data_IF_141985571405
#
_entry.id   IF_141985571405
#
_cell.length_a   1.000
_cell.length_b   1.000
_cell.length_c   1.000
_cell.angle_alpha   90.00
_cell.angle_beta   90.00
_cell.angle_gamma   90.00
#
_symmetry.space_group_name_H-M   'P 1'
#
loop_
_entity.id
_entity.type
_entity.pdbx_description
1 polymer ?
#
# COMPACT_ATOMS: atom_id res chain seq x y z
N UNK A 1 -16.03 5.55 -31.10
CA UNK A 1 -16.81 6.51 -30.32
C UNK A 1 -18.16 4.95 -29.70
N UNK A 2 -17.86 4.09 -29.00
CA UNK A 2 -18.97 3.88 -28.43
C UNK A 2 -18.96 3.81 -26.89
N UNK A 3 -18.27 4.17 -26.10
CA UNK A 3 -18.24 4.25 -25.07
C UNK A 3 -19.22 5.46 -24.35
N UNK A 4 -19.20 7.03 -25.24
CA UNK A 4 -19.43 8.31 -25.03
C UNK A 4 -21.50 7.99 -25.20
N UNK A 5 -21.88 6.94 -25.74
CA UNK A 5 -23.01 6.65 -25.88
C UNK A 5 -23.77 5.86 -24.82
N UNK A 6 -22.48 5.38 -23.99
CA UNK A 6 -22.62 4.53 -22.10
C UNK A 6 -22.87 5.32 -21.00
N UNK A 7 -21.79 6.47 -21.03
CA UNK A 7 -21.42 7.21 -19.85
C UNK A 7 -21.38 8.37 -20.45
N UNK A 8 -21.39 9.59 -20.09
CA UNK A 8 -21.14 10.93 -20.27
C UNK A 8 -19.90 11.21 -18.79
N UNK A 9 -19.23 10.82 -18.74
CA UNK A 9 -18.49 10.58 -17.20
C UNK A 9 -16.76 10.39 -18.09
N UNK A 10 -15.87 11.07 -18.01
CA UNK A 10 -14.52 11.16 -18.62
C UNK A 10 -13.93 10.10 -17.44
N UNK A 11 -13.82 9.25 -17.96
CA UNK A 11 -12.34 7.87 -17.17
C UNK A 11 -11.22 8.41 -16.68
N UNK A 12 -10.93 9.65 -16.96
CA UNK A 12 -9.39 9.92 -16.62
C UNK A 12 -9.42 10.98 -15.57
N UNK A 13 -10.64 11.65 -15.44
CA UNK A 13 -10.77 12.72 -14.63
C UNK A 13 -12.34 12.89 -13.83
N UNK A 14 -13.13 12.12 -14.22
CA UNK A 14 -14.09 11.96 -13.45
C UNK A 14 -15.43 13.06 -13.95
N UNK A 15 -14.77 13.89 -14.60
CA UNK A 15 -15.72 15.02 -14.85
C UNK A 15 -16.82 14.67 -15.54
N UNK A 16 -18.16 14.80 -15.71
CA UNK A 16 -19.47 15.09 -16.64
C UNK A 16 -18.85 15.68 -17.78
N UNK A 17 -19.37 15.17 -19.08
CA UNK A 17 -18.94 16.04 -20.05
C UNK A 17 -19.82 16.09 -21.06
N UNK A 18 -20.15 16.76 -22.26
CA UNK A 18 -21.42 16.58 -23.19
C UNK A 18 -21.00 16.73 -24.78
N UNK A 19 -19.65 17.50 -24.58
CA UNK A 19 -18.99 17.87 -25.77
C UNK A 19 -17.75 16.98 -26.18
N UNK A 20 -17.10 16.33 -27.14
CA UNK A 20 -15.96 16.27 -27.64
C UNK A 20 -15.33 16.69 -28.71
N UNK A 21 -14.33 16.94 -28.85
CA UNK A 21 -13.15 17.65 -29.54
C UNK A 21 -13.14 16.30 -30.56
N UNK A 22 -12.69 16.64 -31.90
CA UNK A 22 -12.26 15.50 -32.71
C UNK A 22 -11.69 15.85 -34.10
N UNK A 23 -10.91 15.01 -34.71
CA UNK A 23 -10.38 15.65 -36.05
C UNK A 23 -9.50 17.47 -35.53
N UNK A 24 -8.32 17.13 -34.73
CA UNK A 24 -7.62 18.57 -34.72
C UNK A 24 -6.38 18.60 -35.65
N UNK A 25 -6.98 20.23 -36.59
CA UNK A 25 -5.69 20.37 -37.56
C UNK A 25 -4.76 21.08 -36.75
N UNK A 26 -5.43 22.11 -36.37
CA UNK A 26 -4.73 23.30 -35.53
C UNK A 26 -5.36 23.82 -34.41
N UNK A 27 -5.16 24.75 -33.46
CA UNK A 27 -5.63 25.18 -32.48
C UNK A 27 -6.96 26.21 -32.61
N UNK A 28 -6.75 26.46 -33.92
CA UNK A 28 -8.25 27.00 -34.40
C UNK A 28 -9.30 26.20 -34.91
N UNK A 29 -8.31 24.88 -35.55
CA UNK A 29 -9.71 24.03 -36.35
C UNK A 29 -9.46 22.48 -35.72
N UNK A 30 -10.91 22.70 -35.77
CA UNK A 30 -11.09 21.47 -34.68
C UNK A 30 -12.38 20.93 -34.80
N UNK A 31 -12.82 19.73 -35.01
CA UNK A 31 -14.27 19.24 -34.99
C UNK A 31 -14.90 19.14 -33.59
N UNK A 32 -15.91 19.95 -32.90
CA UNK A 32 -16.71 19.53 -32.29
C UNK A 32 -17.96 18.67 -31.83
N UNK A 33 -18.32 17.70 -31.81
CA UNK A 33 -19.09 16.66 -31.78
C UNK A 33 -20.03 16.70 -30.09
N UNK A 34 -21.16 17.37 -29.87
CA UNK A 34 -22.35 17.11 -28.80
C UNK A 34 -22.92 16.21 -28.84
N UNK A 35 -23.06 15.90 -27.87
CA UNK A 35 -23.91 14.54 -27.47
C UNK A 35 -25.14 15.17 -26.69
N UNK A 36 -26.08 14.49 -27.79
CA UNK A 36 -27.39 14.41 -27.04
C UNK A 36 -27.56 14.15 -25.90
N UNK A 37 -28.59 15.07 -24.70
CA UNK A 37 -28.46 14.47 -24.09
C UNK A 37 -29.26 13.09 -23.43
N UNK A 38 -28.96 11.93 -22.36
CA UNK A 38 -29.10 11.00 -22.13
C UNK A 38 -30.54 10.73 -21.47
N UNK A 39 -31.57 11.01 -22.66
CA UNK A 39 -32.96 11.48 -22.45
C UNK A 39 -33.28 9.66 -22.26
N UNK A 40 -34.01 9.22 -20.85
CA UNK A 40 -34.50 8.00 -20.48
C UNK A 40 -35.58 7.56 -21.36
N UNK A 41 -35.51 6.20 -21.63
CA UNK A 41 -36.26 5.49 -22.42
C UNK A 41 -37.91 6.45 -22.47
N UNK A 42 -38.52 6.36 -23.66
CA UNK A 42 -39.85 6.21 -24.56
C UNK A 42 -40.37 5.02 -23.93
N UNK A 43 -41.52 5.13 -23.28
CA UNK A 43 -42.21 4.31 -23.40
C UNK A 43 -43.45 4.90 -24.68
N UNK A 44 -43.88 4.23 -25.38
CA UNK A 44 -44.78 4.79 -26.12
C UNK A 44 -46.60 4.85 -26.01
N UNK A 45 -46.96 5.83 -26.69
CA UNK A 45 -48.51 6.12 -27.23
C UNK A 45 -49.38 5.32 -26.14
N UNK A 46 -50.84 6.76 -25.96
CA UNK A 46 -52.03 6.21 -25.68
C UNK A 46 -52.63 7.42 -24.56
N UNK A 47 -53.28 8.16 -25.38
CA UNK A 47 -54.15 9.17 -24.48
C UNK A 47 -55.85 8.24 -24.74
N UNK A 48 -56.44 8.09 -23.08
CA UNK A 48 -57.82 8.89 -22.95
C UNK A 48 -57.56 9.63 -21.76
N UNK A 49 -57.92 10.96 -21.63
CA UNK A 49 -59.15 11.92 -21.07
C UNK A 49 -59.11 12.32 -19.83
N UNK A 50 -59.68 13.15 -19.56
CA UNK A 50 -59.79 13.67 -18.25
C UNK A 50 -60.59 12.70 -16.97
N UNK A 51 -60.00 12.58 -15.52
CA UNK A 51 -61.12 12.66 -14.47
C UNK A 51 -60.31 12.99 -13.89
N UNK A 52 -61.01 14.15 -13.12
CA UNK A 52 -60.68 14.69 -11.59
C UNK A 52 -60.21 13.69 -10.73
N UNK A 53 -59.17 13.63 -9.73
CA UNK A 53 -59.26 13.07 -8.22
C UNK A 53 -58.33 13.77 -7.69
N UNK A 54 -58.60 14.37 -6.64
CA UNK A 54 -57.40 15.47 -5.99
C UNK A 54 -56.58 14.38 -5.14
N UNK A 55 -56.36 13.52 -4.99
CA UNK A 55 -55.59 12.74 -4.15
C UNK A 55 -54.52 13.97 -3.87
N UNK A 56 -54.50 14.11 -2.48
CA UNK A 56 -53.61 14.58 -1.27
C UNK A 56 -51.64 14.31 -1.39
N UNK A 57 -51.47 16.02 -1.39
CA UNK A 57 -50.10 16.19 -2.18
C UNK A 57 -48.80 15.06 -1.38
N UNK A 58 -49.21 14.29 -0.89
CA UNK A 58 -48.89 13.45 0.60
C UNK A 58 -48.68 11.98 -0.58
N UNK A 59 -49.10 11.50 -1.26
CA UNK A 59 -48.99 10.17 -1.87
C UNK A 59 -47.71 10.01 -2.71
N UNK A 60 -47.93 10.79 -3.70
CA UNK A 60 -47.12 11.07 -4.83
C UNK A 60 -45.86 11.19 -4.64
N UNK A 61 -45.10 12.01 -3.65
CA UNK A 61 -44.03 11.89 -3.06
C UNK A 61 -43.24 10.57 -2.39
N UNK A 62 -44.20 9.69 -2.32
CA UNK A 62 -43.55 8.20 -1.63
C UNK A 62 -42.97 7.32 -2.82
N UNK A 63 -43.66 7.74 -4.29
CA UNK A 63 -43.49 6.33 -5.06
C UNK A 63 -41.98 7.29 -5.97
N UNK A 64 -41.99 8.28 -6.11
CA UNK A 64 -40.95 8.35 -7.14
C UNK A 64 -40.56 10.33 -7.08
N UNK A 65 -40.37 10.37 -5.26
CA UNK A 65 -39.62 11.19 -4.82
C UNK A 65 -38.10 11.02 -5.14
N UNK A 66 -36.80 11.65 -5.19
CA UNK A 66 -36.01 11.39 -4.53
C UNK A 66 -35.75 10.53 -3.07
N UNK A 67 -34.80 9.90 -3.27
CA UNK A 67 -34.58 9.18 -1.76
C UNK A 67 -34.52 10.68 -0.59
N UNK A 68 -35.27 10.63 0.19
CA UNK A 68 -35.07 11.38 0.88
C UNK A 68 -34.19 10.30 2.05
N UNK A 69 -32.78 10.40 1.82
CA UNK A 69 -31.74 10.00 2.72
C UNK A 69 -32.13 10.79 4.02
N UNK A 70 -33.28 10.54 5.16
CA UNK A 70 -33.01 10.87 5.96
C UNK A 70 -31.48 11.19 6.61
N UNK A 71 -31.01 12.68 6.43
CA UNK A 71 -30.32 13.28 6.81
C UNK A 71 -30.64 13.14 8.30
N UNK A 72 -30.50 11.58 9.43
CA UNK A 72 -29.66 12.06 10.00
C UNK A 72 -28.37 12.82 9.64
N UNK A 73 -28.39 14.22 9.92
CA UNK A 73 -27.94 14.78 10.54
C UNK A 73 -27.66 14.56 11.83
N UNK A 74 -26.92 13.48 12.37
CA UNK A 74 -26.92 12.88 13.68
C UNK A 74 -26.18 14.07 14.46
N UNK A 75 -26.64 14.83 14.69
CA UNK A 75 -26.31 15.94 16.09
C UNK A 75 -25.45 15.22 16.28
N UNK A 76 -24.37 15.21 15.79
CA UNK A 76 -22.42 14.73 16.40
C UNK A 76 -22.43 16.07 16.81
N UNK A 77 -22.56 15.97 18.35
CA UNK A 77 -21.71 17.14 18.44
C UNK A 77 -20.12 17.29 17.99
N UNK A 78 -19.88 18.49 17.62
CA UNK A 78 -18.23 19.07 17.21
C UNK A 78 -17.90 17.99 17.98
N UNK A 79 -16.61 16.78 17.50
CA UNK A 79 -15.97 16.56 18.93
C UNK A 79 -14.63 17.77 18.69
N UNK A 80 -13.95 17.66 20.01
CA UNK A 80 -13.10 18.42 19.95
C UNK A 80 -11.60 18.06 19.10
N UNK A 81 -11.54 19.50 18.28
CA UNK A 81 -10.63 18.64 17.21
C UNK A 81 -9.36 17.56 17.56
N UNK A 82 -8.72 18.15 18.91
CA UNK A 82 -7.94 17.90 20.14
C UNK A 82 -8.18 15.98 20.08
N UNK A 83 -9.30 15.68 20.61
CA UNK A 83 -9.65 13.85 20.49
C UNK A 83 -9.38 13.53 19.28
N UNK A 84 -9.64 13.84 18.20
CA UNK A 84 -9.99 13.18 16.79
C UNK A 84 -8.27 13.23 16.80
N UNK A 85 -7.54 14.41 16.88
CA UNK A 85 -5.67 14.32 16.55
C UNK A 85 -4.92 13.02 17.49
N UNK A 86 -5.53 13.88 18.80
CA UNK A 86 -4.89 12.37 19.75
C UNK A 86 -5.43 10.66 18.98
N UNK A 87 -6.29 10.58 18.98
CA UNK A 87 -6.64 9.19 18.17
C UNK A 87 -6.06 8.57 16.88
N UNK A 88 -5.59 9.84 16.19
CA UNK A 88 -4.56 9.78 14.57
C UNK A 88 -3.14 9.59 15.34
N UNK A 89 -2.30 10.03 16.56
CA UNK A 89 -1.17 10.36 16.84
C UNK A 89 -1.60 8.90 17.61
N UNK A 90 -2.24 8.15 18.50
CA UNK A 90 -2.32 6.85 19.34
C UNK A 90 -2.07 6.01 17.92
N UNK A 91 -3.03 6.15 16.92
CA UNK A 91 -2.95 5.00 15.82
C UNK A 91 -1.52 5.14 15.42
N UNK A 92 -0.93 6.15 15.19
CA UNK A 92 0.82 5.82 14.12
C UNK A 92 1.36 5.64 15.53
N UNK A 93 1.46 6.02 16.84
CA UNK A 93 2.15 5.05 17.60
C UNK A 93 1.95 3.73 17.65
N UNK A 94 0.79 3.14 17.48
CA UNK A 94 0.32 1.73 17.65
C UNK A 94 1.00 1.03 16.41
N UNK A 95 0.94 2.17 15.07
CA UNK A 95 1.49 1.25 13.83
C UNK A 95 3.18 1.14 14.11
N UNK A 96 3.62 2.31 14.91
CA UNK A 96 5.70 2.19 14.62
C UNK A 96 5.75 1.38 16.08
N UNK A 97 5.21 0.96 16.75
CA UNK A 97 5.20 -0.34 18.10
C UNK A 97 5.02 -1.52 16.95
N UNK A 98 4.07 -1.68 16.53
CA UNK A 98 3.95 -3.26 15.56
C UNK A 98 5.00 -3.34 14.44
N UNK A 99 5.24 -2.18 13.80
CA UNK A 99 6.76 -2.52 13.03
C UNK A 99 8.04 -2.98 14.03
N UNK A 100 8.27 -2.09 15.22
CA UNK A 100 9.25 -2.19 16.11
C UNK A 100 9.30 -3.87 16.32
N UNK A 101 8.03 -4.63 16.64
CA UNK A 101 7.77 -6.09 16.75
C UNK A 101 8.52 -6.73 15.84
N UNK A 102 8.10 -6.15 14.72
CA UNK A 102 8.60 -6.59 13.19
C UNK A 102 9.65 -7.20 13.40
N UNK A 103 10.68 -6.26 13.30
CA UNK A 103 11.67 -5.73 13.74
C UNK A 103 12.88 -6.92 14.76
N UNK A 104 12.51 -6.63 15.87
CA UNK A 104 12.78 -7.11 17.09
C UNK A 104 12.91 -8.80 16.73
N UNK A 105 11.74 -9.12 16.03
CA UNK A 105 11.50 -10.68 16.53
C UNK A 105 11.94 -11.26 15.20
N UNK A 106 12.74 -10.14 14.24
CA UNK A 106 13.12 -10.78 13.20
C UNK A 106 12.17 -11.55 11.99
N UNK A 107 10.80 -11.08 11.92
CA UNK A 107 9.46 -11.26 11.56
C UNK A 107 9.55 -11.13 9.76
N UNK A 108 10.09 -11.80 9.01
CA UNK A 108 10.36 -11.44 7.51
C UNK A 108 8.82 -11.63 6.72
N UNK A 109 8.40 -10.42 5.89
CA UNK A 109 7.56 -10.73 5.10
C UNK A 109 7.15 -11.95 4.31
N UNK A 110 6.40 -12.95 4.29
CA UNK A 110 6.36 -14.01 3.19
C UNK A 110 6.32 -13.19 2.03
N UNK A 111 7.00 -14.19 0.43
CA UNK A 111 7.14 -13.29 -0.42
C UNK A 111 6.14 -13.67 -1.10
N UNK A 112 5.54 -12.22 -1.73
CA UNK A 112 4.26 -11.83 -2.20
C UNK A 112 4.33 -12.54 -3.60
N UNK A 113 3.76 -13.45 -4.20
CA UNK A 113 3.23 -14.60 -5.21
C UNK A 113 3.45 -13.49 -6.46
N UNK A 114 4.21 -13.42 -7.90
CA UNK A 114 4.23 -12.93 -8.89
C UNK A 114 2.78 -13.45 -9.25
N UNK A 115 1.64 -13.13 -9.32
CA UNK A 115 0.31 -13.37 -9.83
C UNK A 115 0.00 -11.96 -10.14
N UNK A 116 -0.89 -11.75 -11.59
CA UNK A 116 -1.58 -11.32 -12.41
C UNK A 116 -2.72 -10.19 -11.61
N UNK A 117 -3.03 -11.34 -10.70
CA UNK A 117 -4.14 -10.99 -9.89
C UNK A 117 -3.53 -9.97 -8.63
N UNK A 118 -2.07 -10.25 -8.13
CA UNK A 118 -1.37 -9.35 -7.36
C UNK A 118 -0.92 -7.93 -7.56
N UNK A 119 -0.53 -7.82 -9.28
CA UNK A 119 -0.53 -6.79 -9.74
C UNK A 119 1.29 -6.63 -9.68
N UNK A 120 2.18 -7.48 -9.52
CA UNK A 120 3.48 -8.01 -9.87
C UNK A 120 4.13 -6.50 -10.77
N UNK A 121 4.82 -5.74 -9.62
CA UNK A 121 5.69 -5.04 -10.26
C UNK A 121 7.21 -5.26 -10.17
N UNK A 122 8.00 -5.16 -11.43
CA UNK A 122 9.65 -5.39 -11.24
C UNK A 122 9.70 -4.20 -10.86
N UNK A 123 10.59 -4.11 -9.53
CA UNK A 123 11.09 -2.94 -9.49
C UNK A 123 12.95 -2.90 -8.99
N UNK A 124 13.05 -2.07 -10.07
CA UNK A 124 14.45 -1.67 -10.82
C UNK A 124 14.97 -0.77 -10.14
N UNK A 125 16.44 -0.47 -9.93
CA UNK A 125 16.68 1.50 -9.80
C UNK A 125 16.62 2.41 -11.19
N UNK A 126 16.37 1.49 -12.55
CA UNK A 126 15.77 2.20 -13.99
C UNK A 126 14.20 2.47 -13.60
N UNK A 127 13.71 1.24 -13.34
CA UNK A 127 12.22 1.89 -12.66
C UNK A 127 11.93 2.96 -12.30
N UNK A 128 12.83 3.40 -11.07
CA UNK A 128 12.71 4.58 -10.20
C UNK A 128 13.08 5.76 -10.77
N UNK A 129 14.26 5.30 -12.06
CA UNK A 129 14.57 6.96 -12.56
C UNK A 129 12.90 7.23 -13.83
N UNK A 130 12.53 6.36 -14.41
CA UNK A 130 11.52 6.49 -15.31
C UNK A 130 9.96 6.76 -14.10
N UNK A 131 9.95 6.36 -13.15
CA UNK A 131 8.94 6.76 -12.81
C UNK A 131 9.00 7.37 -11.31
N UNK A 132 9.80 8.24 -11.50
CA UNK A 132 9.91 9.09 -9.56
C UNK A 132 8.43 9.16 -8.99
N UNK A 133 7.41 9.01 -9.32
CA UNK A 133 6.49 9.54 -8.16
C UNK A 133 6.06 8.03 -7.76
N UNK A 134 7.20 6.91 -7.93
CA UNK A 134 6.70 5.35 -7.20
C UNK A 134 7.83 5.62 -6.10
N UNK A 135 8.77 6.40 -5.89
CA UNK A 135 9.41 7.27 -4.69
C UNK A 135 8.15 7.75 -3.92
N UNK A 136 7.38 8.61 -4.43
CA UNK A 136 6.29 9.29 -3.34
C UNK A 136 6.28 8.46 -2.80
N UNK A 137 5.31 7.51 -2.40
CA UNK A 137 4.78 6.28 -1.90
C UNK A 137 5.92 5.27 -0.97
N UNK A 138 6.94 5.48 -1.21
CA UNK A 138 7.85 4.87 -0.70
C UNK A 138 8.77 5.81 0.99
N UNK A 139 8.81 7.42 0.21
CA UNK A 139 8.84 8.42 1.36
C UNK A 139 8.51 8.22 3.04
N UNK A 140 7.28 8.19 2.60
CA UNK A 140 6.61 8.02 4.42
C UNK A 140 6.57 6.72 4.85
N UNK A 141 7.05 5.66 3.94
CA UNK A 141 7.51 4.02 4.24
C UNK A 141 8.68 4.12 5.02
N UNK A 142 9.62 4.43 4.18
CA UNK A 142 10.77 4.85 4.87
C UNK A 142 11.23 5.55 6.12
N UNK A 143 10.56 6.62 6.49
CA UNK A 143 10.72 7.39 7.33
C UNK A 143 10.12 6.62 8.77
N UNK A 144 9.02 5.67 8.34
CA UNK A 144 8.78 5.35 9.62
C UNK A 144 9.10 4.03 9.48
N UNK A 145 9.51 3.43 9.08
CA UNK A 145 10.67 2.06 9.23
C UNK A 145 11.73 2.31 9.38
N UNK A 146 12.55 3.48 9.16
CA UNK A 146 13.71 4.56 9.95
C UNK A 146 13.60 4.68 11.38
N UNK A 147 12.31 5.34 11.41
CA UNK A 147 11.68 5.47 12.92
C UNK A 147 11.53 4.66 14.10
N UNK A 148 11.10 3.29 13.56
CA UNK A 148 11.09 2.31 14.11
C UNK A 148 12.24 1.29 14.90
N UNK A 149 13.46 1.46 13.54
CA UNK A 149 14.82 0.53 13.66
C UNK A 149 15.36 1.51 14.80
N UNK A 150 15.50 2.72 14.46
CA UNK A 150 16.69 3.85 15.49
C UNK A 150 16.08 3.82 16.33
N UNK A 151 14.89 3.87 17.27
CA UNK A 151 13.76 3.50 18.21
C UNK A 151 13.80 2.16 18.63
N UNK A 152 13.92 1.02 17.98
CA UNK A 152 14.46 -0.50 18.63
C UNK A 152 15.73 -0.72 19.51
N UNK A 153 16.57 0.76 19.04
CA UNK A 153 18.04 0.40 19.68
C UNK A 153 18.30 1.49 20.30
N UNK A 154 17.30 1.97 21.37
CA UNK A 154 17.71 3.26 22.30
C UNK A 154 19.42 2.79 22.80
N UNK A 155 19.96 3.61 21.90
CA UNK A 155 21.50 3.21 22.99
C UNK A 155 21.86 4.18 23.58
N UNK A 156 21.83 3.35 24.76
CA UNK A 156 21.90 3.79 26.54
C UNK A 156 23.24 5.00 26.28
N UNK A 157 23.15 6.01 25.33
CA UNK A 157 23.96 7.53 25.70
C UNK A 157 24.14 7.95 27.16
N UNK A 158 24.82 7.38 27.74
CA UNK A 158 24.92 8.20 29.40
C UNK A 158 24.02 7.61 30.49
N UNK A 159 24.48 6.32 30.73
CA UNK A 159 24.50 6.00 32.18
C UNK A 159 25.13 6.72 33.28
N UNK A 160 25.61 8.56 33.47
CA UNK A 160 26.22 8.42 34.74
C UNK A 160 25.33 7.92 35.84
N UNK A 161 26.49 7.14 36.48
CA UNK A 161 25.37 6.87 38.35
C UNK A 161 25.60 8.05 38.76
N UNK A 162 24.96 9.66 39.03
CA UNK A 162 24.63 10.29 39.46
C UNK A 162 23.75 10.07 41.01
N UNK A 163 23.95 9.42 41.57
CA UNK A 163 23.23 9.59 42.89
C UNK A 163 23.03 10.89 43.50
N UNK A 164 22.07 11.33 43.54
CA UNK A 164 21.43 12.73 43.89
C UNK A 164 19.86 13.14 43.51
N UNK A 165 19.50 13.07 44.63
CA UNK A 165 17.95 13.50 44.76
C UNK A 165 16.80 14.68 43.64
N UNK A 166 16.09 14.00 43.63
CA UNK A 166 15.16 14.66 42.94
C UNK A 166 14.83 16.28 42.57
N UNK A 167 14.76 16.81 41.29
CA UNK A 167 13.88 17.80 41.24
C UNK A 167 13.30 17.84 40.12
N UNK A 168 11.98 17.71 39.79
CA UNK A 168 10.98 17.30 38.44
C UNK A 168 10.38 18.84 37.71
N UNK A 169 11.21 19.59 37.50
CA UNK A 169 10.78 21.03 36.95
C UNK A 169 11.47 21.48 35.77
N UNK A 170 12.82 20.23 34.83
CA UNK A 170 13.35 21.14 33.87
C UNK A 170 13.82 19.77 32.84
N UNK A 171 13.29 19.26 32.30
CA UNK A 171 13.07 18.44 31.72
C UNK A 171 12.78 18.64 30.14
N UNK A 172 11.28 19.65 30.17
CA UNK A 172 10.75 19.25 29.00
C UNK A 172 11.32 20.39 28.05
N UNK A 173 12.46 20.97 27.73
CA UNK A 173 13.38 21.50 27.00
C UNK A 173 14.35 20.80 26.28
N UNK A 174 15.12 19.52 26.73
CA UNK A 174 16.24 19.07 26.43
C UNK A 174 15.72 18.10 25.72
N UNK A 175 14.26 17.43 25.49
CA UNK A 175 13.37 16.55 25.42
C UNK A 175 13.19 17.19 24.03
N UNK A 176 12.33 17.98 23.59
CA UNK A 176 12.47 18.67 22.14
C UNK A 176 13.38 18.57 21.47
N UNK A 177 15.02 19.25 21.77
CA UNK A 177 15.75 19.08 20.83
C UNK A 177 16.51 17.71 19.98
N UNK A 178 16.21 17.01 21.24
CA UNK A 178 16.88 15.55 21.10
C UNK A 178 16.33 14.92 19.87
N UNK A 179 14.84 15.07 20.16
CA UNK A 179 13.86 14.63 19.29
C UNK A 179 14.24 15.54 17.86
N UNK A 180 14.01 16.63 17.84
CA UNK A 180 14.50 17.36 16.39
C UNK A 180 16.03 17.55 15.58
N UNK A 181 17.18 16.73 16.63
CA UNK A 181 18.14 16.31 16.53
C UNK A 181 18.28 14.91 15.48
N UNK A 182 17.35 14.07 16.44
CA UNK A 182 17.05 12.50 15.35
C UNK A 182 16.19 12.78 14.24
N UNK A 183 14.99 13.81 14.55
CA UNK A 183 13.96 14.11 13.09
C UNK A 183 15.20 14.64 11.95
N UNK A 184 15.87 15.27 12.05
CA UNK A 184 16.69 15.42 10.76
C UNK A 184 17.08 14.81 10.47
N UNK A 185 18.14 14.33 11.41
CA UNK A 185 18.76 12.72 11.09
C UNK A 185 18.40 11.78 10.17
N UNK A 186 16.77 11.40 10.89
CA UNK A 186 15.96 10.52 9.79
C UNK A 186 15.78 10.79 8.19
N UNK A 187 15.47 11.95 8.58
CA UNK A 187 15.17 12.69 6.81
C UNK A 187 16.59 13.07 6.01
N UNK A 188 17.51 12.94 6.28
CA UNK A 188 18.84 12.86 5.81
C UNK A 188 19.06 11.16 5.45
N UNK A 189 18.77 9.83 6.14
CA UNK A 189 19.14 9.09 6.28
C UNK A 189 18.00 8.23 5.06
N UNK A 190 16.88 9.07 5.14
CA UNK A 190 15.71 8.96 4.04
C UNK A 190 15.95 9.17 2.57
N UNK A 191 16.50 10.49 2.70
CA UNK A 191 16.45 10.94 1.10
C UNK A 191 18.41 10.24 0.82
N UNK A 192 18.99 10.24 1.38
CA UNK A 192 20.45 9.22 1.25
C UNK A 192 19.68 7.81 0.22
N UNK A 193 18.87 7.17 1.14
CA UNK A 193 18.03 5.71 0.54
C UNK A 193 17.43 5.74 -0.54
N UNK A 194 16.35 7.24 -0.59
CA UNK A 194 15.95 7.56 -2.21
C UNK A 194 17.12 7.58 -3.00
N UNK A 195 17.72 7.62 -2.87
CA UNK A 195 19.20 8.61 -4.16
C UNK A 195 19.83 7.16 -4.02
N UNK A 196 20.02 5.89 -3.16
CA UNK A 196 20.54 5.00 -3.40
C UNK A 196 19.90 3.73 -4.63
N UNK A 197 18.05 3.69 -3.71
CA UNK A 197 17.32 3.40 -4.82
C UNK A 197 17.43 3.59 -6.41
N UNK A 198 17.58 4.74 -6.49
CA UNK A 198 17.84 4.96 -8.08
C UNK A 198 18.71 5.01 -9.05
N UNK A 199 20.07 4.43 -8.27
CA UNK A 199 21.22 4.19 -8.82
C UNK A 199 21.82 2.48 -8.44
N UNK A 200 20.56 2.10 -7.55
CA UNK A 200 21.96 0.82 -7.10
C UNK A 200 20.45 -0.30 -7.02
N UNK A 201 20.68 -1.30 -7.27
CA UNK A 201 19.72 -2.62 -7.29
C UNK A 201 20.18 -3.02 -5.47
N UNK A 202 18.95 -2.90 -4.74
CA UNK A 202 19.03 -3.30 -3.62
C UNK A 202 19.06 -4.42 -2.95
N UNK A 203 18.64 -5.38 -3.90
CA UNK A 203 19.12 -6.87 -3.87
C UNK A 203 20.40 -7.29 -3.89
N UNK A 204 21.18 -6.66 -4.41
CA UNK A 204 22.85 -6.92 -4.36
C UNK A 204 23.11 -6.37 -3.22
N UNK A 205 24.47 -7.40 -2.79
CA UNK A 205 25.68 -7.00 -1.62
C UNK A 205 25.71 -5.40 -1.81
N UNK A 206 26.37 -4.75 -3.02
CA UNK A 206 26.25 -3.49 -3.15
C UNK A 206 25.64 -2.54 -2.77
N UNK A 207 24.19 -2.67 -2.84
CA UNK A 207 23.18 -1.58 -2.40
C UNK A 207 22.90 -2.15 -1.47
N UNK A 208 22.52 -3.26 -0.72
CA UNK A 208 22.64 -2.54 0.58
C UNK A 208 23.61 -2.55 1.82
N UNK A 209 24.96 -2.83 1.62
CA UNK A 209 26.14 -1.99 1.91
C UNK A 209 26.34 -0.50 2.13
N UNK A 210 25.77 0.08 1.02
CA UNK A 210 25.79 1.60 1.17
C UNK A 210 24.46 1.58 2.25
N UNK A 211 23.79 0.74 2.50
CA UNK A 211 22.99 1.13 3.85
C UNK A 211 23.22 0.77 4.91
N UNK A 212 23.60 -0.54 5.13
CA UNK A 212 24.21 -1.10 6.25
C UNK A 212 24.99 -0.32 7.15
N UNK A 213 25.51 0.79 6.81
CA UNK A 213 26.56 1.89 8.09
C UNK A 213 24.97 2.34 8.99
N UNK A 214 23.93 2.67 8.31
CA UNK A 214 22.87 3.29 9.20
C UNK A 214 21.86 2.27 9.70
N UNK A 215 21.88 0.99 9.03
CA UNK A 215 20.76 0.05 9.44
C UNK A 215 21.49 -1.11 9.97
N UNK A 216 22.57 -1.62 10.06
CA UNK A 216 23.47 -2.25 10.85
C UNK A 216 23.01 -3.64 10.38
N UNK A 217 22.48 -4.74 11.68
CA UNK A 217 21.88 -6.25 11.55
C UNK A 217 20.53 -5.88 11.00
N UNK A 218 19.94 -4.59 10.67
CA UNK A 218 18.53 -4.57 10.59
C UNK A 218 18.53 -4.28 9.18
N UNK A 219 19.27 -4.23 8.06
CA UNK A 219 20.01 -4.12 6.76
C UNK A 219 19.31 -4.51 5.95
N UNK A 220 19.40 -6.11 5.82
CA UNK A 220 18.80 -6.98 4.66
C UNK A 220 17.23 -7.39 5.38
N UNK A 221 16.65 -7.29 6.53
CA UNK A 221 15.31 -7.56 7.30
C UNK A 221 14.72 -6.20 6.10
N UNK A 222 14.96 -4.69 6.58
CA UNK A 222 14.58 -3.36 5.86
C UNK A 222 14.68 -3.65 4.68
N UNK A 223 15.80 -3.95 3.80
CA UNK A 223 15.51 -4.35 2.03
C UNK A 223 14.51 -5.22 1.57
N UNK A 224 14.18 -6.43 2.69
CA UNK A 224 13.20 -7.21 1.75
C UNK A 224 11.91 -7.02 2.30
N UNK A 225 11.85 -5.86 3.25
CA UNK A 225 10.41 -5.37 3.84
C UNK A 225 10.25 -4.20 2.53
N UNK A 226 11.29 -3.73 2.53
CA UNK A 226 10.88 -2.14 1.41
C UNK A 226 10.98 -2.61 -0.35
N UNK A 227 11.25 -4.14 -0.43
CA UNK A 227 10.86 -4.75 -1.92
C UNK A 227 9.34 -5.40 -2.10
N UNK A 228 9.02 -5.91 -0.55
CA UNK A 228 7.87 -6.36 -0.54
C UNK A 228 6.75 -4.99 -0.98
N UNK A 229 6.81 -4.16 0.20
CA UNK A 229 5.69 -2.69 -0.13
C UNK A 229 6.46 -2.44 -1.55
N UNK A 230 7.31 -1.95 -2.01
CA UNK A 230 7.34 -1.59 -3.26
C UNK A 230 6.62 -2.07 -4.72
N UNK A 231 7.04 -3.31 -4.49
CA UNK A 231 6.45 -4.54 -5.17
C UNK A 231 4.93 -4.40 -5.24
N UNK A 232 4.32 -4.12 -3.77
CA UNK A 232 2.84 -4.34 -3.80
C UNK A 232 2.10 -2.72 -4.33
N UNK A 233 0.96 -2.99 -4.71
CA UNK A 233 -0.17 -1.72 -5.25
C UNK A 233 -0.53 -1.07 -3.62
N UNK A 234 -0.22 -1.67 -2.51
CA UNK A 234 -1.04 -1.27 -1.19
C UNK A 234 -1.08 0.10 -0.70
N UNK A 235 -2.17 0.96 -0.28
CA UNK A 235 -1.34 1.95 1.02
C UNK A 235 -0.94 1.35 2.21
N UNK A 236 0.11 2.20 2.93
CA UNK A 236 1.08 1.99 4.01
C UNK A 236 0.14 0.84 4.68
N UNK A 237 -0.62 1.48 5.06
CA UNK A 237 -1.81 0.72 6.19
C UNK A 237 -2.66 -0.55 5.56
N UNK A 238 -2.70 -0.72 4.26
CA UNK A 238 -3.28 -1.53 3.62
C UNK A 238 -2.45 -2.90 3.80
N UNK A 239 -1.01 -2.81 3.14
CA UNK A 239 0.54 -3.16 3.58
C UNK A 239 0.52 -4.23 4.74
N UNK A 240 0.35 -2.98 5.89
CA UNK A 240 0.92 -3.88 7.18
C UNK A 240 -0.51 -5.26 7.52
N UNK A 241 -2.04 -4.54 7.35
CA UNK A 241 -2.48 -5.41 6.75
C UNK A 241 -3.04 -6.52 6.40
N UNK A 242 -2.21 -6.27 4.95
CA UNK A 242 -1.77 -7.82 4.71
C UNK A 242 -0.64 -8.53 4.20
N UNK A 243 0.54 -7.68 4.85
CA UNK A 243 1.30 -8.60 4.98
C UNK A 243 1.33 -9.37 6.18
N UNK A 244 1.38 -11.09 5.90
CA UNK A 244 1.64 -12.03 6.28
C UNK A 244 3.99 -12.27 6.66
N UNK A 245 3.68 -12.65 8.23
CA UNK A 245 5.20 -12.98 8.23
C UNK A 245 5.54 -14.62 8.12
N UNK A 246 6.45 -14.90 8.17
CA UNK A 246 7.04 -15.82 8.51
C UNK A 246 6.79 -16.29 9.94
N UNK A 247 6.12 -17.46 10.29
CA UNK A 247 5.92 -17.87 12.30
C UNK A 247 7.02 -18.06 12.42
N UNK A 248 7.68 -17.68 13.21
CA UNK A 248 9.07 -18.23 13.90
C UNK A 248 8.97 -19.93 14.68
N UNK A 249 7.89 -20.72 14.36
CA UNK A 249 7.76 -21.87 14.55
C UNK A 249 7.72 -22.53 13.25
N UNK A 250 7.50 -21.81 12.05
CA UNK A 250 7.31 -22.97 10.30
C UNK A 250 8.56 -23.22 10.02
N UNK A 251 9.87 -23.56 10.49
CA UNK A 251 11.24 -23.94 10.61
C UNK A 251 11.12 -25.91 10.49
N UNK A 252 10.18 -26.64 11.10
CA UNK A 252 10.17 -27.39 11.61
C UNK A 252 8.54 -28.18 11.00
N UNK A 253 9.07 -28.81 9.57
CA UNK A 253 9.08 -30.31 9.04
C UNK A 253 8.72 -29.66 7.47
N UNK A 254 9.99 -30.00 6.69
CA UNK A 254 10.43 -30.89 5.54
C UNK A 254 11.06 -32.11 6.27
N UNK A 255 10.18 -32.87 6.33
CA UNK A 255 11.23 -34.55 6.53
C UNK A 255 10.90 -34.74 4.96
N UNK A 256 12.47 -35.38 4.49
CA UNK A 256 12.19 -35.88 3.49
C UNK A 256 11.68 -37.19 2.99
N UNK A 257 10.23 -37.82 2.45
CA UNK A 257 9.70 -38.72 2.76
C UNK A 257 10.26 -39.95 1.92
N UNK A 258 11.57 -40.49 3.33
CA UNK A 258 12.68 -41.72 2.74
C UNK A 258 11.38 -42.86 2.37
N UNK A 259 11.23 -43.38 1.38
CA UNK A 259 10.21 -44.62 0.42
C UNK A 259 11.27 -45.61 1.34
N UNK A 260 10.62 -46.31 1.97
CA UNK A 260 11.53 -47.83 2.74
C UNK A 260 11.53 -48.77 1.11
N UNK A 261 12.77 -49.77 1.10
CA UNK A 261 12.97 -50.39 -0.21
C UNK A 261 12.57 -52.02 0.60
N UNK A 262 11.76 -52.81 -0.74
CA UNK A 262 11.43 -53.79 -0.08
C UNK A 262 12.14 -55.08 -1.29
N UNK A 263 12.82 -55.32 -1.15
CA UNK A 263 13.92 -56.68 -1.98
C UNK A 263 12.71 -57.62 -2.38
N UNK A 264 13.07 -58.04 -3.63
CA UNK A 264 12.89 -59.81 -3.49
C UNK A 264 12.63 -60.52 -4.91
N UNK A 265 14.56 -60.75 -5.73
CA UNK A 265 14.98 -62.04 -5.66
C UNK A 265 14.63 -62.51 -7.71
N UNK A 266 15.81 -61.83 -8.36
CA UNK A 266 16.06 -63.15 -9.01
C UNK A 266 14.69 -63.66 -10.50
N UNK A 267 15.85 -63.20 -11.53
CA UNK A 267 16.37 -64.51 -12.50
C UNK A 267 17.16 -63.78 -13.38
N UNK A 268 18.22 -64.26 -13.93
CA UNK A 268 19.15 -64.13 -15.12
C UNK A 268 18.39 -65.36 -16.00
N UNK A 269 18.05 -65.23 -17.35
CA UNK A 269 19.31 -66.19 -17.91
C UNK A 269 19.92 -64.88 -19.16
N UNK A 270 21.16 -65.05 -19.46
CA UNK A 270 22.26 -65.89 -20.87
C UNK A 270 21.90 -65.47 -22.17
N UNK A 271 23.09 -64.59 -22.87
CA UNK A 271 23.68 -64.90 -23.69
C UNK A 271 23.08 -65.12 -25.00
N UNK A 272 22.79 -63.95 -26.04
CA UNK A 272 23.74 -64.85 -27.74
C UNK A 272 23.91 -63.09 -28.20
N UNK A 273 25.39 -62.87 -28.13
CA UNK A 273 25.97 -63.06 -29.82
C UNK A 273 25.77 -61.91 -30.97
N UNK A 274 26.38 -62.06 -32.03
CA UNK A 274 26.56 -60.95 -33.16
C UNK A 274 26.86 -59.51 -33.03
N UNK A 275 28.20 -59.47 -33.39
CA UNK A 275 28.58 -58.99 -34.48
C UNK A 275 28.35 -58.24 -34.92
N UNK A 276 29.29 -56.92 -35.82
CA UNK A 276 29.72 -56.49 -36.75
C UNK A 276 28.60 -54.52 -37.39
N UNK A 277 29.97 -54.03 -37.13
CA UNK A 277 30.37 -52.74 -37.95
C UNK A 277 29.27 -51.40 -37.68
#
# INVERSE_FOLDING_TARGET
MQWSTLSHTCPLCIRPFTTCIHDIQDDQHFSTHQFEPLSHARSHSGRPTASDTTLSHGIIRRLYGPPQFRRRTRNRPPQPESAEEQSVADRQQAALESRRNVYRNGLFVRHIGANRISGFQQITPETFRIFPQRLDRLVPWIRRELQAITTLNPSPRSEVPSQGLANPTTTRSADNNALEETDSGLEIIREYIIAVCRRYDLQTDQGQDLIRDFLHEHTEHFVHELMGFARSPFSIEAYDRSAQYTSSSSSSSSTPVVVPGGGGNIREPGKDEEEKL
#
